data_IF_644728008519
#
_entry.id   IF_644728008519
#
_cell.length_a   1.000
_cell.length_b   1.000
_cell.length_c   1.000
_cell.angle_alpha   90.00
_cell.angle_beta   90.00
_cell.angle_gamma   90.00
#
_symmetry.space_group_name_H-M   'P 1'
#
loop_
_entity.id
_entity.type
_entity.pdbx_description
1 polymer ?
#
# COMPACT_ATOMS: atom_id res chain seq x y z
N UNK A 1 34.89 -14.69 2.16
CA UNK A 1 35.00 -13.59 2.69
C UNK A 1 33.66 -12.72 3.01
N UNK A 2 33.24 -12.68 4.03
CA UNK A 2 32.30 -11.62 4.20
C UNK A 2 32.15 -10.17 4.00
N UNK A 3 31.38 -9.49 3.72
CA UNK A 3 31.35 -7.99 3.56
C UNK A 3 31.19 -7.50 5.44
N UNK A 4 31.71 -6.43 5.24
CA UNK A 4 31.41 -5.82 6.79
C UNK A 4 29.91 -5.03 6.40
N UNK A 5 29.73 -4.55 7.90
CA UNK A 5 28.66 -3.36 7.85
C UNK A 5 28.76 -2.02 6.95
N UNK A 6 29.93 -1.51 6.99
CA UNK A 6 30.22 -0.08 6.39
C UNK A 6 30.20 -0.65 4.90
N UNK A 7 30.26 -1.32 4.37
CA UNK A 7 30.39 -2.36 2.81
C UNK A 7 28.86 -2.82 2.30
N UNK A 8 27.88 -3.22 3.27
CA UNK A 8 26.36 -3.46 3.26
C UNK A 8 25.88 -2.38 2.86
N UNK A 9 26.08 -0.98 4.18
CA UNK A 9 25.59 0.56 3.97
C UNK A 9 26.16 0.92 2.50
N UNK A 10 27.18 0.86 1.83
CA UNK A 10 27.61 1.41 0.73
C UNK A 10 26.44 1.20 -0.13
N UNK A 11 26.10 -0.24 -0.52
CA UNK A 11 25.70 -0.84 -1.68
C UNK A 11 23.87 -0.45 -1.17
N UNK A 12 22.97 -0.26 0.14
CA UNK A 12 22.36 0.26 0.30
C UNK A 12 21.58 1.45 -0.38
N UNK A 13 22.88 2.56 0.72
CA UNK A 13 23.14 4.03 -0.01
C UNK A 13 22.94 4.24 -1.69
N UNK A 14 23.73 3.19 -2.32
CA UNK A 14 23.86 3.32 -3.67
C UNK A 14 22.49 3.14 -4.13
N UNK A 15 21.91 2.02 -3.61
CA UNK A 15 20.58 1.32 -4.37
C UNK A 15 19.40 2.74 -4.09
N UNK A 16 19.04 3.31 -2.61
CA UNK A 16 19.01 4.74 -2.65
C UNK A 16 18.96 5.80 -3.83
N UNK A 17 20.45 5.83 -3.60
CA UNK A 17 20.38 7.02 -4.36
C UNK A 17 19.96 7.31 -5.60
N UNK A 18 19.94 5.75 -6.83
CA UNK A 18 19.21 5.29 -7.65
C UNK A 18 18.28 5.27 -8.40
N UNK A 19 16.90 5.32 -6.98
CA UNK A 19 15.98 5.27 -6.82
C UNK A 19 15.08 3.69 -5.94
N UNK A 20 15.97 3.34 -5.84
CA UNK A 20 15.45 1.93 -4.78
C UNK A 20 14.64 2.21 -3.65
N UNK A 21 13.04 2.92 -4.13
CA UNK A 21 12.76 3.53 -3.19
C UNK A 21 11.87 2.56 -1.69
N UNK A 22 11.35 1.61 -2.17
CA UNK A 22 11.12 0.70 -0.82
C UNK A 22 12.17 -0.41 -0.38
N UNK A 23 12.48 -0.22 1.16
CA UNK A 23 13.19 -0.21 1.98
C UNK A 23 13.07 -2.16 1.66
N UNK A 24 11.72 -2.47 1.98
CA UNK A 24 12.03 -4.14 2.07
C UNK A 24 12.39 -4.87 0.75
N UNK A 25 12.21 -4.03 -0.68
CA UNK A 25 12.67 -4.46 -1.45
C UNK A 25 14.49 -4.17 -1.62
N UNK A 26 14.72 -3.32 -1.23
CA UNK A 26 15.74 -2.67 -1.25
C UNK A 26 16.94 -3.78 -0.24
N UNK A 27 16.33 -4.24 0.66
CA UNK A 27 17.20 -4.90 1.61
C UNK A 27 17.23 -6.39 0.59
N UNK A 28 16.38 -7.05 0.03
CA UNK A 28 16.97 -7.76 -0.97
C UNK A 28 17.36 -7.99 -2.00
N UNK A 29 17.48 -6.59 -2.84
CA UNK A 29 18.80 -6.44 -3.65
C UNK A 29 20.18 -6.27 -2.95
N UNK A 30 20.02 -5.63 -1.91
CA UNK A 30 21.57 -5.61 -1.35
C UNK A 30 22.14 -6.81 -0.50
N UNK A 31 21.02 -7.93 -0.14
CA UNK A 31 21.31 -9.43 0.08
C UNK A 31 21.67 -9.97 -0.76
N UNK A 32 21.25 -9.67 -2.38
CA UNK A 32 21.64 -10.39 -3.48
C UNK A 32 23.00 -9.52 -4.42
N UNK A 33 23.30 -8.26 -4.10
CA UNK A 33 23.94 -7.34 -4.61
C UNK A 33 25.84 -8.25 -3.46
N UNK A 34 25.24 -8.30 -2.48
CA UNK A 34 26.78 -8.23 -1.37
C UNK A 34 26.81 -10.05 -1.48
N UNK A 35 26.36 -11.16 -1.61
CA UNK A 35 26.72 -12.15 -2.37
C UNK A 35 26.65 -12.56 -3.53
N UNK A 36 26.54 -11.78 -4.50
CA UNK A 36 27.58 -11.22 -5.95
C UNK A 36 28.81 -11.10 -5.53
N UNK A 37 29.15 -9.71 -4.78
CA UNK A 37 30.20 -9.20 -4.74
C UNK A 37 31.23 -10.27 -4.02
N UNK A 38 30.67 -10.85 -2.88
CA UNK A 38 31.49 -11.83 -1.92
C UNK A 38 31.77 -12.64 -2.40
N UNK A 39 30.93 -13.36 -3.93
CA UNK A 39 31.42 -14.63 -4.57
C UNK A 39 32.06 -13.82 -5.98
N UNK A 40 32.03 -12.87 -6.76
CA UNK A 40 33.03 -12.48 -8.10
C UNK A 40 34.13 -11.73 -7.61
N UNK A 41 34.68 -11.14 -6.53
CA UNK A 41 35.69 -10.22 -6.18
C UNK A 41 36.61 -10.88 -5.22
N UNK A 42 37.94 -10.87 -5.32
CA UNK A 42 38.52 -12.00 -4.78
C UNK A 42 39.41 -11.03 -3.57
N UNK A 43 39.33 -9.65 -3.82
CA UNK A 43 39.80 -8.92 -2.78
C UNK A 43 38.95 -7.83 -2.16
N UNK A 44 38.52 -8.13 -1.84
CA UNK A 44 36.85 -6.96 -1.15
C UNK A 44 37.63 -5.79 0.22
N UNK A 45 38.59 -6.26 0.18
CA UNK A 45 39.08 -4.49 1.18
C UNK A 45 39.64 -3.64 -0.08
N UNK A 46 40.21 -4.22 -1.32
CA UNK A 46 40.78 -3.25 -1.80
C UNK A 46 40.00 -2.97 -3.30
N UNK A 47 38.67 -3.81 -2.94
CA UNK A 47 37.65 -3.55 -4.06
C UNK A 47 36.49 -1.96 -3.66
N UNK A 48 36.47 -2.09 -1.84
CA UNK A 48 35.78 -0.76 -1.34
C UNK A 48 36.78 0.19 -1.24
N UNK A 49 38.28 -0.27 -1.52
CA UNK A 49 39.58 1.00 -0.88
C UNK A 49 39.13 2.34 -2.18
N UNK A 50 39.52 3.38 -0.92
CA UNK A 50 39.40 4.63 -1.24
C UNK A 50 40.21 5.21 -2.29
N UNK A 51 40.19 5.22 -3.31
CA UNK A 51 41.00 6.37 -4.03
C UNK A 51 39.94 7.65 -4.57
N UNK A 52 38.76 7.82 -3.84
CA UNK A 52 37.73 8.91 -4.11
C UNK A 52 37.26 8.47 -5.04
N UNK A 53 36.78 9.61 -6.28
CA UNK A 53 35.17 9.39 -6.68
C UNK A 53 35.30 8.34 -7.57
N UNK A 54 35.91 7.33 -7.79
CA UNK A 54 36.62 6.23 -8.50
C UNK A 54 36.63 4.78 -8.32
N UNK A 55 36.00 4.66 -6.44
CA UNK A 55 36.29 3.34 -6.42
C UNK A 55 36.01 2.57 -7.02
N UNK A 56 36.59 1.48 -7.50
CA UNK A 56 36.11 -0.18 -8.01
C UNK A 56 34.77 -0.70 -7.82
N UNK A 57 34.02 -0.48 -6.54
CA UNK A 57 33.16 -0.94 -6.17
C UNK A 57 32.19 0.47 -6.77
N UNK A 58 32.06 1.72 -7.05
CA UNK A 58 31.26 2.76 -7.29
C UNK A 58 31.10 2.46 -9.17
N UNK A 59 32.08 2.21 -9.77
CA UNK A 59 32.62 1.66 -11.32
C UNK A 59 31.10 0.93 -11.28
N UNK A 60 31.94 -0.28 -10.60
CA UNK A 60 30.58 -1.62 -11.07
C UNK A 60 29.78 -1.13 -10.77
N UNK A 61 28.78 -0.79 -9.74
CA UNK A 61 27.27 0.17 -9.38
C UNK A 61 26.91 0.29 -10.63
N UNK A 62 27.60 1.40 -11.13
CA UNK A 62 27.54 2.38 -12.04
C UNK A 62 27.26 1.30 -13.51
N UNK A 63 28.21 0.96 -13.77
CA UNK A 63 28.03 0.16 -14.65
C UNK A 63 27.02 -0.83 -14.79
N UNK A 64 26.37 -1.35 -13.75
CA UNK A 64 25.30 -1.96 -13.77
C UNK A 64 23.71 -1.74 -13.48
N UNK A 65 23.84 0.05 -13.08
CA UNK A 65 22.61 0.92 -12.42
C UNK A 65 21.21 0.57 -13.33
N UNK A 66 21.56 0.27 -14.75
CA UNK A 66 20.15 -0.08 -15.70
C UNK A 66 19.95 -1.41 -15.51
N UNK A 67 20.38 -2.43 -15.19
CA UNK A 67 19.71 -3.85 -15.01
C UNK A 67 19.38 -3.42 -13.39
N UNK A 68 20.01 -2.97 -12.32
CA UNK A 68 19.59 -2.93 -11.08
C UNK A 68 18.31 -2.42 -10.71
N UNK A 69 17.97 -1.32 -12.06
CA UNK A 69 16.55 -0.82 -12.41
C UNK A 69 15.41 -1.56 -12.57
N UNK A 70 15.97 -2.14 -13.90
CA UNK A 70 15.12 -2.92 -14.31
C UNK A 70 14.36 -4.21 -13.58
N UNK A 71 15.64 -4.69 -12.75
CA UNK A 71 15.61 -5.69 -11.59
C UNK A 71 14.65 -5.13 -11.00
N UNK A 72 14.77 -4.15 -9.84
CA UNK A 72 13.67 -3.14 -9.57
C UNK A 72 12.08 -3.21 -9.75
N UNK A 73 12.44 -2.81 -11.09
CA UNK A 73 10.80 -2.61 -11.77
C UNK A 73 10.11 -3.95 -11.72
N UNK A 74 10.82 -5.20 -12.23
CA UNK A 74 9.96 -6.57 -11.89
C UNK A 74 9.81 -6.51 -10.59
N UNK A 75 10.71 -7.28 -9.76
CA UNK A 75 10.10 -7.29 -8.01
C UNK A 75 8.75 -6.08 -8.36
N UNK A 76 9.25 -5.20 -8.16
CA UNK A 76 7.55 -3.96 -7.80
C UNK A 76 6.52 -4.66 -8.72
N UNK A 77 6.51 -4.85 -10.12
CA UNK A 77 5.38 -5.23 -10.46
C UNK A 77 4.99 -6.66 -9.80
N UNK A 78 5.56 -7.72 -9.44
CA UNK A 78 5.34 -8.96 -8.96
C UNK A 78 4.70 -8.72 -8.18
N UNK A 79 5.99 -7.88 -7.24
CA UNK A 79 5.22 -8.05 -5.66
C UNK A 79 3.41 -6.76 -5.27
N UNK A 80 3.95 -5.69 -6.06
CA UNK A 80 2.13 -5.36 -6.60
C UNK A 80 0.92 -6.44 -7.00
N UNK A 81 1.49 -7.49 -7.95
CA UNK A 81 0.15 -8.23 -7.89
C UNK A 81 0.33 -9.12 -6.95
N UNK A 82 0.83 -9.67 -6.68
CA UNK A 82 0.92 -10.56 -4.89
C UNK A 82 0.59 -9.73 -4.04
N UNK A 83 0.73 -8.47 -3.66
CA UNK A 83 -0.02 -7.36 -2.74
C UNK A 83 -1.31 -7.64 -2.95
N UNK A 84 -1.40 -6.77 -3.74
CA UNK A 84 -2.91 -7.08 -4.26
C UNK A 84 -4.20 -8.24 -4.54
N UNK A 85 -3.37 -9.76 -4.83
CA UNK A 85 -3.66 -10.47 -4.65
C UNK A 85 -4.42 -10.78 -3.37
N UNK A 86 -3.20 -10.57 -2.34
CA UNK A 86 -3.06 -11.00 -1.07
C UNK A 86 -4.27 -9.88 -0.26
N UNK A 87 -4.25 -8.69 -0.48
CA UNK A 87 -5.39 -7.47 0.08
C UNK A 87 -6.27 -8.12 0.06
N UNK A 88 -7.14 -8.31 -1.57
CA UNK A 88 -8.40 -8.61 -1.93
C UNK A 88 -8.70 -10.12 -0.92
N UNK A 89 -8.01 -10.83 -0.96
CA UNK A 89 -8.33 -12.62 -0.21
C UNK A 89 -8.24 -12.14 1.10
N UNK A 90 -7.53 -11.14 2.04
CA UNK A 90 -7.94 -10.85 3.32
C UNK A 90 -8.94 -10.13 3.04
N UNK A 91 -9.35 -8.68 2.92
CA UNK A 91 -10.92 -8.24 2.60
C UNK A 91 -12.10 -9.35 2.30
N UNK A 92 -12.14 -10.60 1.67
CA UNK A 92 -12.52 -11.12 1.66
C UNK A 92 -12.61 -12.32 2.75
N UNK A 93 -11.85 -12.65 3.50
CA UNK A 93 -11.77 -13.13 5.09
C UNK A 93 -12.59 -12.25 6.12
N UNK A 94 -12.10 -10.61 5.80
CA UNK A 94 -12.76 -10.34 6.42
C UNK A 94 -14.34 -10.14 6.52
N UNK A 95 -14.99 -10.02 5.32
CA UNK A 95 -16.32 -10.44 5.18
C UNK A 95 -17.15 -11.16 6.08
N UNK A 96 -16.39 -12.32 6.12
CA UNK A 96 -16.77 -13.66 6.63
C UNK A 96 -16.98 -13.10 8.11
N UNK A 97 -16.19 -12.80 8.97
CA UNK A 97 -15.80 -12.76 10.57
C UNK A 97 -17.27 -11.86 11.42
N UNK A 98 -17.75 -12.78 12.23
CA UNK A 98 -18.91 -12.31 12.56
C UNK A 98 -19.28 -10.73 13.12
N UNK A 99 -17.89 -9.93 13.42
CA UNK A 99 -18.15 -8.72 13.56
C UNK A 99 -18.77 -7.81 12.59
N UNK A 100 -18.12 -7.99 11.19
CA UNK A 100 -17.99 -7.09 10.14
C UNK A 100 -18.99 -7.99 9.67
N UNK A 101 -19.68 -9.16 9.23
CA UNK A 101 -20.68 -9.72 8.79
C UNK A 101 -21.91 -8.88 9.73
N UNK A 102 -21.93 -8.57 10.70
CA UNK A 102 -23.09 -7.86 11.65
C UNK A 102 -23.11 -6.59 11.25
N UNK A 103 -21.62 -6.03 11.06
CA UNK A 103 -22.02 -4.75 10.30
C UNK A 103 -22.61 -4.60 8.79
N UNK A 104 -22.17 -5.26 8.07
CA UNK A 104 -22.79 -5.06 6.48
C UNK A 104 -24.41 -5.58 6.70
N UNK A 105 -24.22 -6.22 7.27
CA UNK A 105 -26.02 -6.80 7.59
C UNK A 105 -26.85 -5.61 8.11
N UNK A 106 -26.09 -5.02 8.85
CA UNK A 106 -26.89 -3.97 9.65
C UNK A 106 -27.30 -2.54 8.68
N UNK A 107 -25.96 -2.64 8.01
CA UNK A 107 -25.73 -1.36 7.37
C UNK A 107 -26.78 -1.23 5.90
N UNK A 108 -26.55 -2.64 5.25
CA UNK A 108 -28.15 -2.97 3.78
C UNK A 108 -28.82 -3.11 4.51
N UNK A 109 -29.53 -3.83 5.68
CA UNK A 109 -30.58 -3.24 6.06
C UNK A 109 -31.74 -2.50 6.05
N UNK A 110 -30.52 -1.41 6.96
CA UNK A 110 -31.02 -0.10 6.66
C UNK A 110 -30.66 0.46 5.26
N UNK A 111 -29.85 0.45 4.77
CA UNK A 111 -29.60 0.91 3.26
C UNK A 111 -30.93 0.65 2.47
N UNK A 112 -31.27 -0.63 2.61
CA UNK A 112 -32.65 -1.40 1.46
C UNK A 112 -33.91 -0.35 1.95
N UNK A 113 -34.00 -0.08 3.40
CA UNK A 113 -35.04 0.69 3.71
C UNK A 113 -35.25 1.90 3.22
N UNK A 114 -34.03 2.58 3.48
CA UNK A 114 -33.55 4.18 2.84
C UNK A 114 -34.10 3.87 1.50
N UNK A 115 -33.42 3.36 1.09
CA UNK A 115 -33.45 3.25 -0.99
C UNK A 115 -34.76 3.27 -1.14
N UNK A 116 -35.88 2.16 -0.53
CA UNK A 116 -37.20 2.30 -0.60
C UNK A 116 -38.04 3.38 -0.66
N UNK A 117 -37.34 4.10 0.24
CA UNK A 117 -38.10 5.65 0.43
C UNK A 117 -38.06 6.81 -0.67
N UNK A 118 -37.06 6.86 -1.45
CA UNK A 118 -36.67 7.81 -2.37
C UNK A 118 -36.22 8.85 -2.28
N UNK A 119 -36.00 9.24 -1.04
CA UNK A 119 -36.26 10.59 -0.63
C UNK A 119 -34.72 11.18 -0.90
N UNK A 120 -34.49 12.55 -1.40
CA UNK A 120 -33.18 13.22 -0.91
C UNK A 120 -32.18 13.01 -0.43
N UNK A 121 -33.00 13.55 1.22
CA UNK A 121 -32.20 13.00 2.69
C UNK A 121 -31.67 11.70 2.71
N UNK A 122 -32.35 10.56 2.24
CA UNK A 122 -31.82 9.18 2.24
C UNK A 122 -30.52 9.31 1.44
N UNK A 123 -29.55 10.21 0.79
CA UNK A 123 -28.91 10.09 0.21
C UNK A 123 -27.81 10.32 1.25
N UNK A 124 -28.00 11.24 2.31
CA UNK A 124 -26.87 11.74 3.33
C UNK A 124 -26.33 10.73 4.02
N UNK A 125 -27.41 9.45 4.56
CA UNK A 125 -26.65 8.36 5.11
C UNK A 125 -25.36 7.38 4.80
N UNK A 126 -25.22 6.97 3.15
CA UNK A 126 -24.06 6.48 2.54
C UNK A 126 -23.16 7.81 2.36
N UNK A 127 -23.04 9.08 2.79
CA UNK A 127 -22.26 9.96 2.68
C UNK A 127 -21.74 10.07 3.82
N UNK A 128 -22.61 10.10 4.85
CA UNK A 128 -21.90 10.69 6.34
C UNK A 128 -21.32 9.28 6.64
N UNK A 129 -21.88 7.59 6.54
CA UNK A 129 -21.19 6.91 6.67
C UNK A 129 -19.89 6.75 5.91
N UNK A 130 -19.30 7.12 4.22
CA UNK A 130 -18.32 7.35 4.12
C UNK A 130 -17.21 8.58 4.49
N UNK A 131 -17.72 9.12 4.66
CA UNK A 131 -17.04 9.90 5.20
C UNK A 131 -16.29 10.16 6.58
N UNK A 132 -17.13 9.36 7.64
CA UNK A 132 -17.00 9.25 8.71
C UNK A 132 -15.82 7.36 8.66
N UNK A 133 -16.21 6.86 8.36
CA UNK A 133 -15.22 5.89 8.20
C UNK A 133 -13.66 6.27 7.29
N UNK A 134 -13.99 7.10 6.48
CA UNK A 134 -12.22 7.73 5.52
C UNK A 134 -11.85 8.59 6.78
N UNK A 135 -12.53 9.24 7.92
CA UNK A 135 -11.70 10.16 8.65
C UNK A 135 -11.32 9.20 10.20
N UNK A 136 -12.08 8.15 10.49
CA UNK A 136 -11.38 6.48 11.35
C UNK A 136 -10.61 6.24 10.90
N UNK A 137 -10.49 5.53 9.58
CA UNK A 137 -9.32 5.03 8.71
C UNK A 137 -8.24 5.87 8.80
N UNK A 138 -8.28 7.04 8.87
CA UNK A 138 -7.17 8.01 8.42
C UNK A 138 -6.21 8.05 9.67
N UNK A 139 -7.56 8.58 10.66
CA UNK A 139 -6.73 8.81 12.24
C UNK A 139 -5.92 7.44 12.24
N UNK A 140 -6.45 6.28 12.16
CA UNK A 140 -6.03 5.25 13.18
C UNK A 140 -4.50 4.69 12.20
N UNK A 141 -4.80 4.79 11.06
CA UNK A 141 -3.40 4.65 10.22
C UNK A 141 -2.08 5.83 10.34
N UNK A 142 -2.46 7.09 10.29
CA UNK A 142 -1.43 8.43 10.37
C UNK A 142 -0.30 7.71 10.63
N UNK A 143 -0.14 7.01 11.99
CA UNK A 143 0.72 7.13 13.02
C UNK A 143 1.75 5.85 12.26
N UNK A 144 1.07 4.54 12.13
CA UNK A 144 1.46 3.52 11.36
C UNK A 144 2.40 3.89 9.64
N UNK A 145 1.95 4.48 8.76
CA UNK A 145 2.03 4.87 7.68
C UNK A 145 2.77 6.09 7.97
N UNK A 146 3.34 6.55 9.02
CA UNK A 146 4.41 7.40 9.20
C UNK A 146 5.91 6.46 9.12
N UNK A 147 5.89 5.81 10.46
CA UNK A 147 6.98 4.76 10.70
C UNK A 147 6.93 3.91 10.03
N UNK A 148 6.23 3.40 8.92
CA UNK A 148 6.08 2.28 8.04
C UNK A 148 6.10 2.37 6.42
N UNK A 149 5.87 3.80 6.16
CA UNK A 149 5.26 3.98 4.71
C UNK A 149 6.04 3.55 3.72
N UNK A 150 7.83 3.84 4.05
CA UNK A 150 8.28 3.30 3.39
C UNK A 150 9.00 1.63 2.87
N UNK A 151 7.80 1.36 3.55
CA UNK A 151 7.16 -0.46 2.99
C UNK A 151 6.46 -0.50 1.90
N UNK A 152 6.95 -1.76 0.86
CA UNK A 152 5.60 -1.61 -0.17
C UNK A 152 4.33 -1.94 0.12
N UNK A 153 4.39 -3.20 0.79
CA UNK A 153 2.94 -3.83 1.35
C UNK A 153 1.94 -2.61 2.15
N UNK A 154 3.26 -2.08 3.03
CA UNK A 154 1.52 -0.58 3.69
C UNK A 154 1.43 0.36 1.89
N UNK A 155 2.36 1.08 1.27
CA UNK A 155 1.91 1.29 -0.15
C UNK A 155 0.88 0.93 -0.86
N UNK A 156 0.93 -0.11 -0.92
CA UNK A 156 -0.10 -1.47 -1.53
C UNK A 156 -1.86 -1.19 -0.65
N UNK A 157 -1.34 -1.64 0.53
CA UNK A 157 -2.72 -0.95 0.97
C UNK A 157 -2.89 0.65 1.18
N UNK A 158 -2.43 1.13 0.91
CA UNK A 158 -2.70 2.77 0.94
C UNK A 158 -3.38 3.27 -0.46
N UNK A 159 -2.48 2.91 -1.22
CA UNK A 159 -3.15 2.63 -2.91
C UNK A 159 -4.80 2.46 -3.33
N UNK A 160 -4.59 0.54 -2.31
CA UNK A 160 -6.03 -0.04 -2.78
C UNK A 160 -7.37 0.64 -2.12
N UNK A 161 -6.87 1.46 -0.69
CA UNK A 161 -8.10 2.36 -0.75
C UNK A 161 -7.99 3.87 -1.07
N UNK A 162 -6.91 4.60 -1.74
CA UNK A 162 -6.99 5.21 -2.52
C UNK A 162 -8.03 5.10 -4.01
N UNK A 163 -7.83 4.25 -4.46
CA UNK A 163 -8.65 3.44 -5.66
C UNK A 163 -10.18 3.55 -5.26
N UNK A 164 -10.48 2.78 -4.32
CA UNK A 164 -11.81 2.86 -3.50
C UNK A 164 -12.49 4.39 -3.48
N UNK A 165 -11.91 4.91 -3.11
CA UNK A 165 -12.37 6.50 -2.51
C UNK A 165 -12.20 7.33 -3.72
N UNK A 166 -11.65 6.94 -4.54
CA UNK A 166 -11.23 7.44 -5.91
C UNK A 166 -12.67 7.42 -6.72
N UNK A 167 -12.83 5.65 -6.94
CA UNK A 167 -13.99 5.31 -7.69
C UNK A 167 -15.16 6.25 -7.20
N UNK A 168 -15.44 6.00 -5.55
CA UNK A 168 -16.40 6.94 -5.09
C UNK A 168 -16.62 8.21 -5.34
N UNK A 169 -15.64 9.20 -5.43
CA UNK A 169 -15.61 10.12 -6.36
C UNK A 169 -15.91 10.51 -7.64
N UNK A 170 -15.61 9.58 -8.54
CA UNK A 170 -15.98 10.15 -10.03
C UNK A 170 -17.39 9.32 -10.26
N UNK A 171 -17.93 8.88 -9.32
CA UNK A 171 -19.47 8.76 -9.00
C UNK A 171 -20.19 9.53 -8.73
N UNK A 172 -19.65 10.34 -7.62
CA UNK A 172 -20.29 11.60 -7.09
C UNK A 172 -20.50 12.33 -8.12
N UNK A 173 -21.46 12.26 -9.37
CA UNK A 173 -21.49 13.78 -9.96
C UNK A 173 -23.27 14.12 -9.15
N UNK A 174 -22.21 15.35 -8.41
CA UNK A 174 -23.35 16.74 -8.09
C UNK A 174 -24.27 16.95 -8.81
N UNK A 175 -24.21 17.31 -10.17
CA UNK A 175 -25.41 17.51 -11.42
C UNK A 175 -26.32 16.39 -11.49
N UNK A 176 -25.94 15.41 -11.23
CA UNK A 176 -27.46 13.72 -10.72
C UNK A 176 -27.86 14.28 -10.00
N UNK A 177 -28.01 15.18 -8.54
CA UNK A 177 -28.77 15.15 -7.20
C UNK A 177 -29.39 16.47 -7.87
N UNK A 178 -30.67 15.99 -8.15
CA UNK A 178 -32.11 17.20 -8.57
C UNK A 178 -32.54 16.74 -9.41
N UNK A 179 -33.17 16.48 -10.20
CA UNK A 179 -33.81 15.95 -11.13
C UNK A 179 -35.12 16.90 -10.50
N UNK A 180 -36.44 17.34 -10.95
CA UNK A 180 -36.68 18.33 -10.95
C UNK A 180 -37.70 17.93 -9.72
N UNK A 181 -37.99 16.23 -9.55
CA UNK A 181 -39.21 16.18 -8.93
C UNK A 181 -38.57 15.39 -7.50
N UNK A 182 -37.41 16.05 -7.02
CA UNK A 182 -36.61 15.81 -5.78
C UNK A 182 -36.09 14.16 -5.30
N UNK A 183 -36.33 13.57 -6.44
CA UNK A 183 -35.85 12.34 -6.48
C UNK A 183 -34.56 12.19 -6.97
N UNK A 184 -33.90 11.05 -6.44
CA UNK A 184 -32.16 10.98 -6.51
C UNK A 184 -31.94 9.61 -7.45
N UNK A 185 -30.87 9.58 -7.86
CA UNK A 185 -30.35 8.69 -9.12
C UNK A 185 -30.27 6.94 -8.17
N UNK A 186 -30.56 5.87 -7.35
CA UNK A 186 -30.60 4.99 -7.60
C UNK A 186 -28.96 4.67 -7.23
N UNK A 187 -28.89 4.38 -8.54
CA UNK A 187 -27.02 4.07 -8.81
C UNK A 187 -25.67 4.78 -8.06
N UNK A 188 -26.42 5.70 -7.92
CA UNK A 188 -25.38 7.07 -7.24
C UNK A 188 -24.85 6.44 -5.48
N UNK A 189 -26.75 6.13 -5.18
CA UNK A 189 -26.57 5.73 -3.77
C UNK A 189 -25.97 4.05 -3.28
N UNK A 190 -26.22 3.56 -4.59
CA UNK A 190 -25.55 1.82 -4.47
C UNK A 190 -24.10 2.18 -4.53
N UNK A 191 -23.41 2.92 -5.68
CA UNK A 191 -21.97 2.99 -5.44
C UNK A 191 -21.55 3.63 -4.43
N UNK A 192 -21.67 4.39 -3.80
CA UNK A 192 -21.57 5.12 -2.39
C UNK A 192 -21.33 3.75 -1.12
N UNK A 193 -22.60 3.18 -1.02
CA UNK A 193 -22.19 1.83 -0.67
C UNK A 193 -21.60 0.66 -0.75
N UNK A 194 -21.52 0.53 -1.90
CA UNK A 194 -20.30 -0.43 -2.16
C UNK A 194 -18.89 0.27 -1.92
N UNK A 195 -18.67 1.41 -2.26
CA UNK A 195 -17.78 1.94 -1.59
C UNK A 195 -17.01 2.13 -0.44
N UNK A 196 -18.50 2.70 0.14
CA UNK A 196 -18.18 2.20 1.89
C UNK A 196 -17.66 0.84 2.48
N UNK A 197 -18.83 -0.57 2.05
CA UNK A 197 -18.28 -1.36 2.17
C UNK A 197 -16.92 -1.44 1.64
N UNK A 198 -16.02 -1.45 0.42
CA UNK A 198 -15.00 -2.14 0.21
C UNK A 198 -14.10 -1.20 0.78
N UNK A 199 -14.03 0.13 1.21
CA UNK A 199 -13.15 0.56 2.09
C UNK A 199 -13.19 0.60 3.64
N UNK A 200 -14.71 -0.07 3.90
CA UNK A 200 -13.82 -0.49 5.15
C UNK A 200 -13.27 -2.08 5.33
N UNK A 201 -13.82 -2.88 4.33
CA UNK A 201 -12.72 -4.19 4.24
C UNK A 201 -11.93 -4.09 4.20
N UNK A 202 -10.98 -2.99 3.37
CA UNK A 202 -9.44 -2.67 3.04
C UNK A 202 -9.50 -2.43 4.21
N UNK A 203 -9.89 -1.26 4.90
CA UNK A 203 -9.47 -0.97 6.45
C UNK A 203 -8.84 -2.03 7.14
N UNK A 204 -10.39 -2.64 7.55
CA UNK A 204 -10.44 -3.34 8.56
C UNK A 204 -9.15 -4.65 8.30
N UNK A 205 -9.12 -4.79 6.54
CA UNK A 205 -7.57 -6.27 6.68
C UNK A 205 -6.52 -5.22 7.08
N UNK A 206 -6.33 -3.88 6.93
CA UNK A 206 -4.87 -3.53 7.20
C UNK A 206 -4.85 -3.16 8.20
N UNK A 207 -6.02 -3.24 9.19
CA UNK A 207 -6.03 -2.53 10.85
C UNK A 207 -5.52 -3.85 11.01
N UNK A 208 -6.08 -5.21 10.79
CA UNK A 208 -5.67 -6.59 11.36
C UNK A 208 -4.39 -6.84 10.92
N UNK A 209 -3.56 -6.25 9.98
CA UNK A 209 -2.14 -6.66 9.65
C UNK A 209 -0.92 -6.02 10.26
N UNK A 210 -1.80 -4.62 10.92
CA UNK A 210 -0.63 -3.62 11.55
C UNK A 210 0.32 -4.41 12.18
N UNK A 211 -0.18 -5.36 13.29
CA UNK A 211 0.98 -6.10 14.32
C UNK A 211 1.30 -6.76 13.84
N UNK A 212 1.65 -7.88 12.33
CA UNK A 212 2.09 -8.27 11.79
C UNK A 212 3.10 -7.95 10.76
N UNK A 213 3.07 -6.69 10.47
CA UNK A 213 3.56 -6.07 9.58
C UNK A 213 4.54 -5.28 10.55
N UNK A 214 4.54 -4.22 11.51
CA UNK A 214 4.80 -4.24 12.74
C UNK A 214 6.34 -5.29 13.46
N UNK A 215 5.67 -6.52 13.27
CA UNK A 215 7.21 -7.08 14.01
C UNK A 215 7.99 -7.59 12.93
N UNK A 216 6.98 -7.69 11.74
CA UNK A 216 7.77 -8.39 10.60
C UNK A 216 9.27 -7.50 10.31
N UNK A 217 8.62 -6.19 10.25
CA UNK A 217 9.56 -5.38 9.83
C UNK A 217 10.34 -4.32 10.44
N UNK A 218 10.37 -4.35 11.91
CA UNK A 218 10.45 -3.85 12.85
C UNK A 218 12.15 -3.64 12.81
N UNK A 219 12.83 -4.51 12.67
CA UNK A 219 14.16 -4.70 11.98
C UNK A 219 14.97 -3.46 11.62
N UNK A 220 13.83 -3.25 10.15
CA UNK A 220 14.70 -2.53 8.81
C UNK A 220 14.27 -1.34 9.32
N UNK A 221 13.47 -0.37 10.43
CA UNK A 221 13.97 0.97 11.09
C UNK A 221 14.58 0.84 11.84
N UNK A 222 14.99 0.48 13.10
CA UNK A 222 15.45 0.56 13.93
C UNK A 222 17.51 1.04 13.01
#
# INVERSE_FOLDING_TARGET
>A
MELTKEQVQQINNFLEAIGVEYIDIRFEMVDHIASEIENKVSNIPAFYEDQRLHTHFLKYMLSRKEELKKRYDSILKKKFWSDALFILKDMVQQTIKPRNLAIISIVASISFYMNKLQNINTLYFPIILLIGYITYYVLKTREFIKTFGKLKIVHSYSLAGGIIINIAFQFFNLSKIGNNNGDWNSSLFNTMLISFFGLFLSGESFISKMNTIKEKYNYLIE
#
